data_IF_266336938094
#
_entry.id   IF_266336938094
#
_cell.length_a   1.000
_cell.length_b   1.000
_cell.length_c   1.000
_cell.angle_alpha   90.00
_cell.angle_beta   90.00
_cell.angle_gamma   90.00
#
_symmetry.space_group_name_H-M   'P 1'
#
loop_
_entity.id
_entity.type
_entity.pdbx_description
1 polymer ?
#
# COMPACT_ATOMS: atom_id res chain seq x y z
N UNK A 1 -4.69 -8.70 -26.94
CA UNK A 1 -4.79 -7.28 -27.73
C UNK A 1 -5.34 -5.98 -26.16
N UNK A 2 -3.98 -5.72 -26.15
CA UNK A 2 -4.25 -4.34 -24.93
C UNK A 2 -4.73 -3.37 -25.63
N UNK A 3 -5.84 -2.85 -25.07
CA UNK A 3 -6.30 -1.49 -25.40
C UNK A 3 -5.81 -0.74 -24.78
N UNK A 4 -5.06 -0.07 -25.05
CA UNK A 4 -3.96 0.95 -24.98
C UNK A 4 -4.42 2.28 -24.92
N UNK A 5 -4.98 2.79 -23.67
CA UNK A 5 -6.23 3.95 -23.21
C UNK A 5 -5.32 5.24 -24.00
N UNK A 6 -6.09 5.96 -25.13
CA UNK A 6 -5.70 7.44 -25.20
C UNK A 6 -6.71 8.89 -25.29
N UNK A 7 -5.80 9.09 -24.91
CA UNK A 7 -6.08 10.65 -24.25
C UNK A 7 -5.86 11.62 -25.18
N UNK A 8 -7.21 12.17 -25.71
CA UNK A 8 -6.89 14.01 -26.55
C UNK A 8 -6.47 14.97 -25.53
N UNK A 9 -6.37 15.78 -26.26
CA UNK A 9 -5.60 16.94 -25.72
C UNK A 9 -6.46 17.14 -25.10
N UNK A 10 -7.55 17.63 -25.08
CA UNK A 10 -8.82 18.20 -24.41
C UNK A 10 -8.98 17.49 -22.77
N UNK A 11 -8.88 15.76 -23.09
CA UNK A 11 -8.70 15.35 -21.26
C UNK A 11 -7.21 15.09 -21.11
N UNK A 12 -6.19 15.43 -21.57
CA UNK A 12 -5.05 15.40 -20.94
C UNK A 12 -4.87 17.02 -20.03
N UNK A 13 -5.41 18.30 -20.87
CA UNK A 13 -5.49 19.44 -20.07
C UNK A 13 -6.38 19.48 -19.08
N UNK A 14 -7.33 18.59 -18.91
CA UNK A 14 -8.52 18.38 -17.90
C UNK A 14 -7.98 17.74 -17.04
N UNK A 15 -7.26 16.43 -16.58
CA UNK A 15 -6.68 15.73 -16.12
C UNK A 15 -5.73 15.92 -15.28
N UNK A 16 -4.70 17.23 -16.59
CA UNK A 16 -3.55 17.60 -15.30
C UNK A 16 -3.92 19.12 -15.07
N UNK A 17 -5.04 20.06 -15.55
CA UNK A 17 -4.97 21.18 -14.75
C UNK A 17 -4.46 21.66 -15.62
N UNK A 18 -4.50 21.54 -17.40
CA UNK A 18 -3.24 22.15 -17.78
C UNK A 18 -4.15 22.75 -19.37
N UNK A 19 -3.52 23.88 -19.23
CA UNK A 19 -4.21 25.21 -19.87
C UNK A 19 -3.76 24.32 -21.50
N UNK A 20 -4.59 24.75 -22.50
CA UNK A 20 -4.32 24.38 -23.98
C UNK A 20 -2.73 25.23 -24.71
N UNK A 21 -2.49 26.51 -24.48
CA UNK A 21 -1.16 26.92 -24.51
C UNK A 21 -0.08 26.58 -23.80
N UNK A 22 0.21 25.69 -23.00
CA UNK A 22 0.67 25.62 -21.74
C UNK A 22 1.60 23.71 -22.65
N UNK A 23 0.26 23.23 -22.99
CA UNK A 23 0.55 21.72 -23.51
C UNK A 23 1.11 21.92 -24.90
N UNK A 24 0.73 23.06 -25.79
CA UNK A 24 1.22 23.05 -26.52
C UNK A 24 2.41 23.64 -26.71
N UNK A 25 2.92 24.22 -25.72
CA UNK A 25 4.28 24.75 -26.11
C UNK A 25 5.28 23.82 -25.50
N UNK A 26 5.09 22.91 -24.68
CA UNK A 26 5.55 21.80 -23.97
C UNK A 26 5.73 20.56 -25.21
N UNK A 27 4.69 20.24 -26.19
CA UNK A 27 4.85 19.96 -27.33
C UNK A 27 6.01 20.23 -28.37
N UNK A 28 6.03 21.58 -28.47
CA UNK A 28 7.05 22.25 -29.21
C UNK A 28 8.54 22.17 -28.31
N UNK A 29 8.76 21.86 -27.30
CA UNK A 29 9.71 21.78 -26.59
C UNK A 29 9.92 20.05 -26.84
N UNK A 30 9.30 19.72 -27.57
CA UNK A 30 9.74 17.74 -27.37
C UNK A 30 9.73 17.44 -26.71
N UNK A 31 9.06 17.72 -25.63
CA UNK A 31 8.75 17.09 -23.96
C UNK A 31 7.75 15.80 -23.65
N UNK A 32 7.04 15.29 -24.59
CA UNK A 32 6.29 15.08 -25.27
C UNK A 32 5.91 14.73 -26.53
N UNK A 33 5.76 13.98 -27.20
CA UNK A 33 5.39 13.26 -28.35
C UNK A 33 4.11 12.68 -29.16
N UNK A 34 3.02 13.27 -28.60
CA UNK A 34 1.81 12.64 -28.95
C UNK A 34 1.91 12.38 -30.22
N UNK A 35 1.01 10.90 -30.78
CA UNK A 35 0.71 10.44 -31.87
C UNK A 35 -0.29 10.84 -32.54
N UNK A 36 -0.51 11.33 -33.66
CA UNK A 36 -1.17 11.80 -34.71
C UNK A 36 -2.10 10.98 -35.51
N UNK A 37 -3.28 10.92 -35.76
CA UNK A 37 -4.00 10.19 -36.18
C UNK A 37 -5.14 10.93 -36.74
N UNK A 38 -5.28 10.84 -37.74
CA UNK A 38 -6.76 11.59 -38.64
C UNK A 38 -6.87 13.20 -37.97
N UNK A 39 -5.60 13.90 -38.44
CA UNK A 39 -5.52 15.23 -37.75
C UNK A 39 -5.68 15.79 -36.06
N UNK A 40 -5.71 14.48 -35.66
CA UNK A 40 -6.03 14.68 -34.14
C UNK A 40 -4.93 13.89 -33.41
N UNK A 41 -4.53 14.89 -32.22
CA UNK A 41 -3.30 14.24 -31.11
C UNK A 41 -3.62 13.22 -30.33
N UNK A 42 -2.86 12.28 -30.15
CA UNK A 42 -3.53 11.57 -28.93
C UNK A 42 -2.07 11.09 -28.11
N UNK A 43 -2.24 10.68 -26.88
CA UNK A 43 -1.58 10.65 -26.05
C UNK A 43 -2.08 9.48 -25.18
N UNK A 44 -0.63 8.29 -24.82
CA UNK A 44 -0.41 7.69 -24.36
C UNK A 44 -0.69 7.81 -22.56
N UNK A 45 -0.37 6.79 -21.45
CA UNK A 45 -0.44 6.79 -20.03
C UNK A 45 0.77 7.30 -19.87
N UNK A 46 1.56 7.13 -20.73
CA UNK A 46 3.45 7.48 -20.33
C UNK A 46 3.68 9.08 -20.43
N UNK A 47 2.89 9.48 -21.75
CA UNK A 47 2.65 10.71 -22.32
C UNK A 47 2.64 11.57 -20.65
N UNK A 48 1.04 11.23 -20.33
CA UNK A 48 0.56 11.66 -18.68
C UNK A 48 1.44 11.38 -17.94
N UNK A 49 1.90 10.49 -17.51
CA UNK A 49 3.17 10.50 -16.46
C UNK A 49 4.57 11.33 -16.83
N UNK A 50 5.14 11.58 -17.94
CA UNK A 50 5.90 12.27 -18.60
C UNK A 50 5.64 14.09 -18.30
N UNK A 51 4.39 14.32 -18.62
CA UNK A 51 3.38 15.82 -18.56
C UNK A 51 3.30 16.31 -17.50
N UNK A 52 2.97 15.11 -16.49
CA UNK A 52 2.86 15.48 -14.96
C UNK A 52 4.21 15.70 -14.20
N UNK A 53 5.42 15.17 -14.46
CA UNK A 53 6.62 15.60 -14.30
C UNK A 53 7.68 16.85 -14.65
N UNK A 54 6.56 16.79 -16.01
CA UNK A 54 7.18 18.60 -16.25
C UNK A 54 6.58 19.51 -15.75
N UNK A 55 5.51 19.52 -15.13
CA UNK A 55 4.37 20.09 -14.40
C UNK A 55 5.10 20.57 -13.36
N UNK A 56 5.10 19.61 -12.12
CA UNK A 56 5.98 19.10 -11.25
C UNK A 56 7.18 20.31 -10.80
N UNK A 57 8.09 19.83 -11.67
CA UNK A 57 9.16 20.38 -12.27
C UNK A 57 9.19 22.40 -12.74
N UNK A 58 8.31 22.60 -13.24
CA UNK A 58 7.83 23.40 -13.73
C UNK A 58 7.17 24.32 -12.43
N UNK A 59 6.74 23.98 -11.71
CA UNK A 59 5.83 24.34 -10.45
C UNK A 59 7.16 25.04 -9.67
N UNK A 60 8.15 24.23 -9.27
CA UNK A 60 9.46 24.15 -8.64
C UNK A 60 10.44 25.21 -9.08
N UNK A 61 10.18 25.76 -10.42
CA UNK A 61 10.51 27.25 -10.86
C UNK A 61 11.50 26.58 -11.80
N UNK A 62 11.76 25.69 -12.56
CA UNK A 62 12.29 24.85 -13.12
C UNK A 62 11.89 25.52 -14.60
N UNK A 63 12.23 25.91 -15.49
CA UNK A 63 11.92 26.55 -16.73
C UNK A 63 11.88 25.07 -17.62
N UNK A 64 10.89 25.10 -18.71
CA UNK A 64 10.28 24.12 -19.59
C UNK A 64 11.69 23.20 -20.42
N UNK A 65 12.53 24.78 -20.92
CA UNK A 65 13.49 25.16 -21.92
C UNK A 65 14.53 23.83 -20.81
N UNK A 66 15.10 24.72 -19.24
CA UNK A 66 15.96 23.71 -18.64
C UNK A 66 15.70 22.52 -18.83
N UNK A 67 14.30 21.70 -18.46
CA UNK A 67 14.27 20.20 -18.37
C UNK A 67 14.23 19.64 -19.96
N UNK A 68 13.95 20.16 -21.13
CA UNK A 68 14.59 19.88 -22.56
C UNK A 68 15.97 19.93 -22.95
N UNK A 69 16.47 20.78 -21.96
CA UNK A 69 18.38 20.66 -22.16
C UNK A 69 18.35 19.12 -21.19
N UNK A 70 17.94 19.25 -20.06
CA UNK A 70 18.13 17.91 -19.26
C UNK A 70 17.77 16.89 -20.37
N UNK A 71 16.51 16.82 -20.24
CA UNK A 71 16.40 15.06 -21.14
C UNK A 71 17.45 15.16 -22.35
N UNK A 72 17.85 16.03 -23.50
CA UNK A 72 18.62 15.80 -24.34
C UNK A 72 20.27 15.94 -23.70
N UNK A 73 20.43 16.01 -22.63
CA UNK A 73 21.61 15.61 -22.34
C UNK A 73 21.38 14.19 -21.38
N UNK A 74 20.38 13.87 -20.92
CA UNK A 74 20.30 12.55 -20.99
C UNK A 74 20.74 11.26 -22.03
N UNK A 75 19.40 11.75 -23.11
CA UNK A 75 20.17 10.97 -24.27
C UNK A 75 21.13 10.74 -24.92
N UNK A 76 22.21 12.14 -24.82
CA UNK A 76 23.08 11.90 -25.24
C UNK A 76 24.32 10.78 -24.04
N UNK A 77 24.19 10.78 -22.95
CA UNK A 77 25.06 9.86 -22.26
C UNK A 77 24.63 8.84 -21.60
N UNK A 78 23.23 8.33 -21.98
CA UNK A 78 22.72 6.82 -21.45
C UNK A 78 22.01 6.22 -23.05
N UNK A 79 22.38 6.60 -23.60
CA UNK A 79 21.71 6.14 -25.24
C UNK A 79 20.49 6.76 -25.32
N UNK A 80 20.11 6.80 -26.88
CA UNK A 80 18.69 7.21 -26.95
C UNK A 80 17.40 6.24 -26.71
N UNK A 81 16.96 6.99 -25.48
CA UNK A 81 15.70 6.30 -25.10
C UNK A 81 14.19 7.36 -25.51
N UNK A 82 13.45 6.33 -26.00
CA UNK A 82 12.24 7.00 -26.48
C UNK A 82 11.44 8.04 -25.87
N UNK A 83 11.38 7.39 -24.51
CA UNK A 83 10.70 8.69 -23.32
C UNK A 83 11.55 8.17 -22.21
N UNK A 84 12.67 9.24 -22.12
CA UNK A 84 14.12 9.72 -20.77
C UNK A 84 12.73 10.20 -19.51
N UNK A 85 11.58 11.01 -20.18
CA UNK A 85 10.66 11.17 -18.98
C UNK A 85 9.93 10.15 -18.27
N UNK A 86 10.34 9.19 -18.98
CA UNK A 86 9.13 8.09 -17.89
C UNK A 86 10.28 7.03 -17.64
N UNK A 87 11.43 6.99 -18.20
CA UNK A 87 12.52 5.89 -17.69
C UNK A 87 13.41 6.23 -16.86
N UNK A 88 13.47 7.84 -16.57
CA UNK A 88 14.60 8.30 -15.66
C UNK A 88 13.73 8.93 -14.55
N UNK A 89 13.87 8.82 -13.46
CA UNK A 89 13.09 9.76 -12.23
C UNK A 89 13.90 11.10 -11.70
N UNK A 90 13.47 12.33 -12.39
CA UNK A 90 13.72 13.32 -12.60
C UNK A 90 13.35 14.41 -10.80
N UNK A 91 15.10 14.84 -10.03
CA UNK A 91 14.16 15.78 -9.01
C UNK A 91 14.70 16.85 -9.21
N UNK A 92 13.83 17.63 -8.76
CA UNK A 92 14.45 19.13 -8.16
C UNK A 92 15.33 19.22 -7.20
N UNK A 93 15.80 20.18 -7.01
CA UNK A 93 17.15 20.44 -5.79
C UNK A 93 18.01 21.46 -6.04
N UNK A 94 17.68 22.41 -5.06
CA UNK A 94 17.85 23.71 -5.13
C UNK A 94 18.42 24.76 -6.82
N UNK A 95 17.25 24.66 -7.64
CA UNK A 95 16.94 25.35 -8.48
C UNK A 95 17.45 24.08 -9.49
N UNK A 96 18.45 23.25 -9.64
CA UNK A 96 18.61 22.42 -10.65
C UNK A 96 17.90 21.27 -10.69
N UNK A 97 18.00 20.41 -12.26
CA UNK A 97 17.42 18.93 -12.50
C UNK A 97 18.49 17.94 -12.60
N UNK A 98 17.99 16.92 -11.42
CA UNK A 98 19.03 16.19 -10.91
C UNK A 98 18.10 14.85 -11.62
N UNK A 99 18.73 13.79 -11.85
CA UNK A 99 18.08 12.54 -12.76
C UNK A 99 18.86 11.19 -11.80
N UNK A 100 18.03 10.64 -11.84
CA UNK A 100 18.30 9.41 -11.20
C UNK A 100 18.33 7.90 -12.47
N UNK A 101 19.18 7.43 -12.88
CA UNK A 101 19.42 6.37 -14.12
C UNK A 101 18.60 5.77 -13.23
N UNK A 102 17.88 4.47 -14.11
CA UNK A 102 17.23 3.18 -13.73
C UNK A 102 18.79 2.24 -13.33
N UNK A 103 18.53 1.83 -11.75
CA UNK A 103 19.44 0.59 -11.65
C UNK A 103 20.71 1.89 -10.66
N UNK A 104 20.94 2.82 -11.42
CA UNK A 104 21.73 3.40 -10.40
C UNK A 104 21.31 4.56 -8.84
N UNK A 105 22.21 4.29 -8.01
CA UNK A 105 21.78 4.70 -6.46
C UNK A 105 22.45 6.37 -6.11
N UNK A 106 22.97 6.98 -7.08
CA UNK A 106 23.36 8.55 -7.18
C UNK A 106 22.78 9.15 -7.61
N UNK A 107 22.28 10.40 -7.85
CA UNK A 107 21.55 11.48 -8.56
C UNK A 107 22.66 12.01 -9.75
N UNK A 108 22.34 11.82 -10.53
CA UNK A 108 23.02 12.82 -11.97
C UNK A 108 22.87 14.44 -12.21
N UNK A 109 23.76 14.98 -12.38
CA UNK A 109 23.14 16.08 -12.89
C UNK A 109 23.67 16.77 -14.26
N UNK A 110 22.56 16.25 -14.90
CA UNK A 110 22.53 16.25 -16.61
C UNK A 110 22.89 17.36 -17.52
N UNK A 111 22.96 18.77 -16.90
CA UNK A 111 23.69 20.08 -17.31
C UNK A 111 25.03 20.50 -16.96
N UNK A 112 25.33 19.67 -15.62
CA UNK A 112 27.00 19.96 -15.50
C UNK A 112 27.23 18.88 -15.83
N UNK A 113 26.62 17.41 -16.53
CA UNK A 113 27.44 16.17 -16.43
C UNK A 113 28.24 15.26 -15.27
N UNK A 114 27.94 15.86 -13.66
CA UNK A 114 28.23 15.17 -12.96
C UNK A 114 27.42 14.62 -11.87
N UNK A 115 28.20 13.67 -11.49
CA UNK A 115 27.56 12.66 -10.51
C UNK A 115 27.48 13.48 -8.99
N UNK A 116 26.19 13.85 -8.63
CA UNK A 116 25.95 14.69 -7.16
C UNK A 116 26.24 13.69 -6.42
N UNK A 117 26.76 14.04 -5.31
CA UNK A 117 27.91 14.07 -3.69
C UNK A 117 26.92 14.26 -2.62
N UNK A 118 25.96 13.70 -2.20
CA UNK A 118 25.36 14.45 -0.93
C UNK A 118 26.70 14.30 0.07
N UNK A 119 27.81 15.40 -0.12
CA UNK A 119 28.12 16.51 1.12
C UNK A 119 27.68 17.62 1.41
N UNK A 120 27.47 17.74 2.23
CA UNK A 120 26.82 19.08 2.81
C UNK A 120 25.50 19.47 3.36
N UNK A 121 25.21 18.19 4.08
CA UNK A 121 23.66 18.22 4.80
C UNK A 121 24.41 17.39 6.00
N UNK A 122 24.22 18.69 7.10
CA UNK A 122 24.24 18.38 8.70
C UNK A 122 24.33 16.98 9.11
N UNK A 123 25.68 16.20 9.17
CA UNK A 123 25.32 14.79 10.06
C UNK A 123 25.44 14.46 11.21
N UNK A 124 24.13 14.08 11.17
CA UNK A 124 23.29 13.46 12.31
C UNK A 124 23.53 11.76 11.45
N UNK A 125 24.35 10.76 12.61
CA UNK A 125 24.73 9.76 11.98
C UNK A 125 23.59 8.97 11.28
N UNK A 126 23.31 8.97 10.20
CA UNK A 126 22.47 8.49 9.32
C UNK A 126 22.79 6.85 9.79
N UNK A 127 22.06 6.35 10.43
CA UNK A 127 21.25 4.82 10.22
C UNK A 127 21.50 4.43 8.68
N UNK A 128 22.51 3.38 8.68
CA UNK A 128 22.16 2.92 7.00
C UNK A 128 21.41 3.19 5.92
N UNK A 129 20.92 3.85 5.29
CA UNK A 129 19.44 4.54 4.46
C UNK A 129 20.01 3.48 3.42
N UNK A 130 18.87 2.21 3.82
CA UNK A 130 18.81 1.14 2.74
C UNK A 130 18.66 2.04 1.07
N UNK A 131 19.37 1.24 0.10
CA UNK A 131 19.63 1.95 -1.57
C UNK A 131 17.91 2.43 -2.14
N UNK A 132 17.43 2.97 -1.76
CA UNK A 132 16.23 3.07 -2.65
C UNK A 132 15.31 4.34 -2.07
N UNK A 133 15.91 5.62 -2.39
CA UNK A 133 15.02 6.68 -2.52
C UNK A 133 13.56 6.94 -2.47
N UNK A 134 12.91 6.02 -1.97
CA UNK A 134 11.93 5.98 -1.49
C UNK A 134 11.53 6.76 -0.30
N UNK A 135 10.41 7.40 -0.36
CA UNK A 135 10.25 7.83 1.19
C UNK A 135 9.40 6.64 1.96
N UNK A 136 9.07 6.49 2.97
CA UNK A 136 8.64 5.68 3.37
C UNK A 136 7.22 5.67 3.17
N UNK A 137 6.26 6.38 2.63
CA UNK A 137 5.18 6.57 2.33
C UNK A 137 4.92 6.12 0.78
N UNK A 138 6.12 6.45 0.13
CA UNK A 138 6.41 5.58 -1.77
C UNK A 138 6.27 4.41 -1.47
N UNK A 139 7.24 3.94 -0.47
CA UNK A 139 7.28 2.18 -0.01
C UNK A 139 5.99 1.67 0.25
N UNK A 140 5.75 2.37 1.42
CA UNK A 140 4.08 1.79 1.83
C UNK A 140 2.85 1.94 1.03
N UNK A 141 2.65 2.64 -0.01
CA UNK A 141 1.99 2.76 -1.26
C UNK A 141 2.23 1.49 -2.50
N UNK A 142 3.71 1.37 -2.48
CA UNK A 142 4.09 0.28 -3.43
C UNK A 142 3.71 -1.28 -2.75
N UNK A 143 4.17 -1.10 -1.53
CA UNK A 143 3.60 -2.66 -0.94
C UNK A 143 1.95 -2.71 -1.12
N UNK A 144 1.16 -1.88 -0.92
CA UNK A 144 0.07 -1.86 -0.85
C UNK A 144 -0.60 -2.66 -2.20
N UNK A 145 -0.02 -1.46 -3.21
CA UNK A 145 -0.57 -1.99 -4.88
C UNK A 145 0.28 -3.66 -4.91
N UNK A 146 1.60 -4.23 -4.11
CA UNK A 146 1.81 -5.43 -4.26
C UNK A 146 0.81 -6.35 -3.87
N UNK A 147 0.05 -6.19 -2.25
CA UNK A 147 -0.90 -7.27 -2.08
C UNK A 147 -2.12 -7.18 -2.80
N UNK A 148 -2.38 -6.80 -3.40
CA UNK A 148 -3.76 -6.71 -4.60
C UNK A 148 -3.26 -7.78 -5.32
N UNK A 149 -2.48 -8.24 -5.16
CA UNK A 149 -1.79 -10.15 -6.32
C UNK A 149 -1.66 -10.84 -5.40
N UNK A 150 -1.67 -12.05 -4.83
CA UNK A 150 -0.78 -13.09 -3.94
C UNK A 150 0.49 -13.66 -4.79
N UNK A 151 0.49 -13.27 -5.77
CA UNK A 151 1.55 -13.54 -6.28
C UNK A 151 2.94 -12.74 -5.86
N UNK A 152 2.69 -11.31 -5.70
CA UNK A 152 3.86 -10.26 -5.65
C UNK A 152 3.94 -10.10 -3.37
N UNK A 153 2.87 -10.99 -3.16
CA UNK A 153 2.94 -10.83 -1.68
C UNK A 153 4.21 -10.97 -1.05
N UNK A 154 4.99 -11.93 -1.35
CA UNK A 154 6.70 -12.01 -1.11
C UNK A 154 7.54 -10.78 -1.26
N UNK A 155 6.47 -9.70 -2.53
CA UNK A 155 7.34 -8.12 -2.63
C UNK A 155 6.48 -7.50 -1.91
N UNK A 156 5.60 -7.14 -0.94
CA UNK A 156 4.91 -6.74 -0.08
C UNK A 156 5.41 -6.91 1.30
N UNK A 157 5.82 -8.17 1.80
CA UNK A 157 6.39 -8.47 2.46
C UNK A 157 7.62 -7.56 2.50
N UNK A 158 8.63 -8.02 2.00
CA UNK A 158 9.76 -7.27 1.82
C UNK A 158 10.19 -5.61 1.70
N UNK A 159 8.73 -5.05 1.32
CA UNK A 159 8.65 -3.57 1.23
C UNK A 159 8.12 -2.73 2.14
N UNK A 160 7.68 -3.90 3.31
CA UNK A 160 7.33 -3.04 4.76
C UNK A 160 8.20 -3.26 5.17
N UNK A 161 8.92 -4.35 5.05
CA UNK A 161 10.03 -4.23 6.14
C UNK A 161 11.26 -3.20 5.87
N UNK A 162 11.01 -2.34 4.64
CA UNK A 162 11.43 -1.44 4.22
C UNK A 162 11.03 0.00 4.48
N UNK A 163 10.06 -0.10 4.91
CA UNK A 163 9.62 1.02 5.39
C UNK A 163 9.43 1.12 6.93
N UNK A 164 9.28 -0.42 7.64
CA UNK A 164 9.29 -0.33 8.97
C UNK A 164 11.43 -0.10 9.17
N UNK A 165 11.63 0.35 8.41
CA UNK A 165 13.64 0.16 8.59
C UNK A 165 13.43 1.58 8.69
N UNK A 166 12.80 2.32 8.22
CA UNK A 166 12.77 3.67 7.58
C UNK A 166 12.12 4.46 9.04
N UNK A 167 10.76 4.11 9.31
CA UNK A 167 9.85 4.31 10.47
C UNK A 167 9.36 3.11 11.24
N UNK A 168 10.25 2.61 12.08
CA UNK A 168 9.57 1.58 12.92
C UNK A 168 8.36 1.85 13.89
N UNK A 169 7.62 3.04 13.98
CA UNK A 169 6.56 3.20 14.96
C UNK A 169 5.64 3.84 13.70
N UNK A 170 5.30 3.05 12.96
CA UNK A 170 4.54 3.16 11.95
C UNK A 170 3.36 1.94 12.21
N UNK A 171 2.75 2.14 13.17
CA UNK A 171 1.56 1.02 13.48
C UNK A 171 1.06 0.36 12.14
N UNK A 172 -0.02 1.21 10.91
CA UNK A 172 -0.55 0.40 9.71
C UNK A 172 0.68 -0.34 9.30
N UNK A 173 1.68 -0.07 9.09
CA UNK A 173 2.89 -0.40 8.19
C UNK A 173 3.37 -1.73 8.95
N UNK A 174 3.27 -2.31 10.12
CA UNK A 174 2.93 -3.02 11.17
C UNK A 174 1.94 -3.99 11.24
N UNK A 175 0.66 -3.63 10.94
CA UNK A 175 -0.35 -4.33 10.68
C UNK A 175 -0.83 -4.70 9.12
N UNK A 176 -0.13 -4.02 7.94
CA UNK A 176 -0.35 -4.79 6.47
C UNK A 176 1.02 -5.84 6.60
N UNK A 177 2.30 -5.91 7.01
CA UNK A 177 3.08 -6.77 7.08
C UNK A 177 2.27 -8.43 7.44
N UNK A 178 2.11 -7.97 8.83
CA UNK A 178 1.55 -9.28 9.65
C UNK A 178 0.44 -9.97 8.34
N UNK A 179 -0.79 -9.06 8.10
CA UNK A 179 -1.38 -9.36 6.76
C UNK A 179 -1.13 -10.16 5.92
N UNK A 180 0.28 -9.47 5.50
CA UNK A 180 0.84 -10.16 3.95
C UNK A 180 1.61 -11.50 4.38
N UNK A 181 2.11 -11.31 5.53
CA UNK A 181 2.63 -12.68 6.29
C UNK A 181 1.74 -13.60 6.57
N UNK A 182 0.90 -13.38 7.09
CA UNK A 182 -0.15 -14.60 7.65
C UNK A 182 -0.73 -15.08 6.22
N UNK A 183 -1.10 -14.63 5.42
CA UNK A 183 -1.96 -14.42 3.76
C UNK A 183 -0.81 -15.87 3.03
N UNK A 184 0.84 -15.59 3.69
CA UNK A 184 1.75 -16.60 3.12
C UNK A 184 1.88 -17.73 3.92
N UNK A 185 1.14 -18.13 5.26
CA UNK A 185 1.11 -18.90 5.58
C UNK A 185 2.54 -18.57 7.12
N UNK A 186 2.88 -17.43 7.17
CA UNK A 186 4.21 -17.30 8.35
C UNK A 186 3.09 -16.90 9.36
N UNK A 187 2.88 -17.49 9.61
CA UNK A 187 1.81 -17.44 11.43
C UNK A 187 2.89 -16.61 12.52
N UNK A 188 3.91 -17.48 12.71
CA UNK A 188 4.43 -16.62 14.29
C UNK A 188 5.27 -15.52 13.19
N UNK A 189 5.83 -15.12 12.57
CA UNK A 189 6.07 -13.79 12.03
C UNK A 189 5.10 -12.71 11.92
N UNK A 190 3.40 -13.43 11.45
CA UNK A 190 2.53 -12.59 11.20
C UNK A 190 1.61 -11.51 12.94
N UNK A 191 2.21 -12.88 13.73
CA UNK A 191 2.02 -12.83 15.22
C UNK A 191 2.85 -11.38 16.18
N UNK A 192 4.48 -11.89 15.07
CA UNK A 192 5.61 -10.80 16.00
C UNK A 192 4.65 -9.25 15.24
N UNK A 193 4.36 -8.85 14.00
CA UNK A 193 3.94 -8.19 14.04
C UNK A 193 2.67 -7.42 14.14
N UNK A 194 2.08 -8.48 14.44
CA UNK A 194 0.76 -7.80 14.99
C UNK A 194 0.91 -7.34 16.41
N UNK A 195 1.86 -8.20 17.21
CA UNK A 195 2.16 -7.83 18.85
C UNK A 195 3.11 -6.37 18.58
N UNK A 196 3.72 -6.00 17.70
CA UNK A 196 4.27 -4.71 17.86
C UNK A 196 3.35 -3.40 17.35
N UNK A 197 2.65 -4.03 16.38
CA UNK A 197 1.21 -2.98 16.83
C UNK A 197 0.69 -2.64 17.65
N UNK A 198 0.24 -3.06 18.30
CA UNK A 198 -0.50 -3.37 19.39
C UNK A 198 0.14 -2.69 20.65
N UNK A 199 2.17 -3.00 20.32
CA UNK A 199 2.48 -2.76 21.38
C UNK A 199 2.47 -0.89 21.06
N UNK A 200 2.74 -0.35 19.86
CA UNK A 200 2.58 1.18 19.74
C UNK A 200 1.57 1.85 19.68
N UNK A 201 0.35 1.08 19.44
CA UNK A 201 -0.87 1.82 19.85
C UNK A 201 -1.62 0.59 20.26
N UNK A 202 -1.66 0.86 21.52
CA UNK A 202 -2.39 -0.26 22.69
C UNK A 202 -4.40 -0.10 22.27
N UNK A 203 -4.75 0.61 21.79
CA UNK A 203 -5.71 1.07 21.65
C UNK A 203 -6.25 0.77 20.25
N UNK A 204 -5.80 0.53 19.41
CA UNK A 204 -5.98 -0.02 17.88
C UNK A 204 -6.68 -1.00 17.73
N UNK A 205 -7.93 -0.98 17.53
CA UNK A 205 -9.18 -2.32 17.53
C UNK A 205 -8.70 -3.15 16.65
N UNK A 206 -7.70 -2.61 15.02
CA UNK A 206 -7.76 -3.78 13.99
C UNK A 206 -6.57 -4.62 14.49
N UNK A 207 -5.13 -3.66 14.83
CA UNK A 207 -4.24 -4.80 15.15
C UNK A 207 -4.31 -6.05 16.48
N UNK A 208 -5.23 -5.47 17.19
CA UNK A 208 -5.85 -6.52 18.53
C UNK A 208 -6.42 -7.52 17.76
N UNK A 209 -7.65 -7.53 17.04
CA UNK A 209 -8.44 -7.91 16.38
C UNK A 209 -7.26 -9.13 15.45
N UNK A 210 -6.46 -8.45 15.02
CA UNK A 210 -5.60 -9.45 13.49
C UNK A 210 -4.67 -10.51 14.90
N UNK A 211 -4.16 -9.71 15.47
CA UNK A 211 -3.38 -10.43 16.95
C UNK A 211 -4.39 -11.64 17.56
N UNK A 212 -5.75 -11.52 17.86
CA UNK A 212 -6.68 -11.87 18.65
C UNK A 212 -6.89 -13.35 17.57
N UNK A 213 -6.97 -13.40 15.97
CA UNK A 213 -7.20 -14.20 15.15
C UNK A 213 -6.29 -15.28 15.27
N UNK A 214 -5.02 -14.64 15.05
CA UNK A 214 -3.82 -15.81 14.80
C UNK A 214 -3.51 -16.29 16.15
N UNK A 215 -3.72 -15.58 17.42
CA UNK A 215 -3.82 -16.19 18.48
C UNK A 215 -4.74 -17.44 18.57
N UNK A 216 -5.90 -17.26 18.46
CA UNK A 216 -6.92 -18.14 18.63
C UNK A 216 -6.37 -19.56 17.43
N UNK A 217 -6.27 -19.31 16.14
CA UNK A 217 -5.36 -20.61 15.42
C UNK A 217 -4.05 -21.07 16.09
N UNK A 218 -3.75 -20.68 16.89
CA UNK A 218 -2.71 -20.71 17.29
C UNK A 218 -3.26 -21.48 18.63
N UNK A 219 -3.96 -21.89 19.55
CA UNK A 219 -5.12 -22.32 20.04
C UNK A 219 -4.74 -21.52 21.49
N UNK A 220 -4.14 -20.09 21.80
CA UNK A 220 -3.98 -19.63 22.52
C UNK A 220 -5.26 -18.89 23.47
N UNK A 221 -6.22 -19.49 23.66
CA UNK A 221 -7.65 -18.90 23.89
C UNK A 221 -7.57 -17.78 24.53
N UNK A 222 -7.02 -17.64 25.85
CA UNK A 222 -7.45 -16.76 26.82
C UNK A 222 -6.70 -15.42 26.78
N UNK A 223 -5.59 -15.51 25.43
CA UNK A 223 -4.93 -14.48 25.27
C UNK A 223 -5.73 -14.17 24.10
N UNK A 224 -6.62 -14.85 22.71
CA UNK A 224 -7.27 -14.31 21.86
C UNK A 224 -8.10 -14.34 22.52
N UNK A 225 -8.87 -14.38 23.34
CA UNK A 225 -10.23 -13.10 23.93
C UNK A 225 -10.20 -12.36 24.55
N UNK A 226 -8.57 -12.07 25.36
CA UNK A 226 -8.22 -10.76 25.82
C UNK A 226 -8.20 -9.69 24.53
N UNK A 227 -7.82 -10.33 23.54
CA UNK A 227 -7.29 -9.26 22.63
C UNK A 227 -8.57 -8.89 21.56
N UNK A 228 -9.26 -9.54 21.27
CA UNK A 228 -10.99 -9.79 20.32
C UNK A 228 -11.61 -8.87 21.51
N UNK A 229 -11.89 -9.41 22.49
CA UNK A 229 -12.53 -8.42 23.59
C UNK A 229 -12.46 -6.99 23.56
N UNK A 230 -11.24 -6.33 23.86
CA UNK A 230 -10.25 -5.21 23.57
C UNK A 230 -10.89 -4.79 21.85
N UNK A 231 -10.99 -5.40 21.54
CA UNK A 231 -10.79 -5.04 19.98
C UNK A 231 -12.73 -4.46 19.18
N UNK A 232 -13.18 -5.37 20.17
CA UNK A 232 -14.73 -5.09 20.57
C UNK A 232 -15.30 -3.86 20.93
N UNK A 233 -14.44 -3.49 22.06
CA UNK A 233 -14.59 -2.71 22.43
C UNK A 233 -14.00 -0.87 22.07
N UNK A 234 -12.76 -1.45 21.03
CA UNK A 234 -12.39 -0.69 20.42
C UNK A 234 -13.35 -0.05 19.03
N UNK A 235 -13.77 -1.35 18.53
CA UNK A 235 -14.82 -1.31 17.38
C UNK A 235 -15.94 -2.14 17.70
N UNK A 236 -17.27 -1.57 18.47
CA UNK A 236 -18.29 -1.93 18.54
C UNK A 236 -19.51 -2.49 17.27
N UNK A 237 -18.90 -1.98 16.48
CA UNK A 237 -19.95 -2.25 15.37
C UNK A 237 -19.45 -3.04 14.04
N UNK A 238 -18.16 -3.85 14.20
CA UNK A 238 -17.53 -4.56 13.58
C UNK A 238 -17.44 -6.06 13.71
N UNK A 239 -18.85 -6.50 12.71
CA UNK A 239 -19.37 -8.20 12.84
C UNK A 239 -18.16 -9.43 13.02
N UNK A 240 -17.11 -8.46 12.39
CA UNK A 240 -16.35 -10.03 12.49
C UNK A 240 -15.08 -10.13 14.11
N UNK A 241 -15.10 -9.24 14.63
CA UNK A 241 -14.79 -9.42 16.01
C UNK A 241 -15.69 -10.05 16.61
N UNK A 242 -17.06 -10.21 16.47
CA UNK A 242 -18.31 -10.47 17.50
C UNK A 242 -18.45 -12.08 16.73
N UNK A 243 -18.02 -12.40 15.41
CA UNK A 243 -18.00 -13.86 15.24
C UNK A 243 -16.75 -14.58 15.67
N UNK A 244 -14.89 -14.10 15.53
CA UNK A 244 -14.27 -14.56 16.19
C UNK A 244 -14.31 -14.94 17.43
N UNK A 245 -14.45 -13.74 18.58
CA UNK A 245 -14.93 -13.83 19.41
C UNK A 245 -15.77 -15.59 20.04
N UNK A 246 -16.88 -15.42 18.90
CA UNK A 246 -17.69 -16.41 19.22
C UNK A 246 -17.10 -17.85 19.42
N UNK A 247 -16.74 -17.86 18.05
CA UNK A 247 -15.66 -19.15 17.74
C UNK A 247 -14.47 -19.49 18.76
N UNK A 248 -14.17 -18.55 19.56
CA UNK A 248 -13.25 -18.41 20.44
C UNK A 248 -13.48 -19.19 21.92
N UNK A 249 -15.11 -18.30 22.62
CA UNK A 249 -15.11 -18.85 23.32
C UNK A 249 -16.04 -20.64 23.61
N UNK A 250 -16.82 -20.71 22.04
CA UNK A 250 -16.97 -22.09 21.29
C UNK A 250 -15.60 -23.32 21.84
N UNK A 251 -14.39 -22.82 21.03
CA UNK A 251 -12.91 -23.86 21.38
C UNK A 251 -13.27 -23.39 22.86
N UNK A 252 -13.31 -22.56 23.51
CA UNK A 252 -12.90 -22.54 25.56
C UNK A 252 -13.65 -23.13 26.12
N UNK A 253 -14.87 -23.54 25.48
CA UNK A 253 -16.50 -24.71 26.14
C UNK A 253 -16.97 -23.07 26.78
N UNK A 254 -17.19 -22.19 26.70
CA UNK A 254 -18.45 -20.81 27.07
C UNK A 254 -19.49 -20.69 26.34
N UNK A 255 -20.47 -21.31 25.98
CA UNK A 255 -21.34 -21.22 25.23
C UNK A 255 -22.45 -20.10 25.59
N UNK A 256 -22.41 -19.87 26.91
CA UNK A 256 -22.86 -18.82 26.97
C UNK A 256 -22.07 -17.50 26.62
N UNK A 257 -21.39 -17.04 26.64
CA UNK A 257 -20.79 -16.08 26.07
C UNK A 257 -20.48 -16.19 24.59
N UNK A 258 -20.49 -17.50 23.73
CA UNK A 258 -20.54 -17.67 22.38
C UNK A 258 -21.82 -17.47 21.66
N UNK A 259 -22.91 -17.30 22.91
CA UNK A 259 -23.91 -17.29 22.63
C UNK A 259 -24.64 -16.09 22.17
N UNK A 260 -24.20 -14.95 23.20
CA UNK A 260 -24.09 -13.62 23.10
C UNK A 260 -23.71 -12.66 21.70
N UNK A 261 -22.05 -13.51 21.88
CA UNK A 261 -21.18 -12.80 20.06
C UNK A 261 -22.31 -13.30 19.33
N UNK A 262 -22.80 -14.63 19.15
CA UNK A 262 -23.12 -14.80 17.93
C UNK A 262 -24.63 -14.25 17.72
N UNK A 263 -25.51 -13.68 18.52
CA UNK A 263 -26.37 -12.50 18.75
C UNK A 263 -25.92 -11.10 17.90
N UNK A 264 -24.44 -10.47 18.62
CA UNK A 264 -24.18 -9.48 18.47
C UNK A 264 -23.68 -9.26 17.04
N UNK A 265 -23.16 -10.62 16.53
CA UNK A 265 -22.56 -10.54 14.89
C UNK A 265 -24.14 -10.54 14.01
N UNK A 266 -24.71 -11.21 14.26
CA UNK A 266 -26.36 -10.68 13.68
C UNK A 266 -27.13 -9.77 13.83
N UNK A 267 -27.40 -9.02 14.96
CA UNK A 267 -27.53 -7.75 15.12
C UNK A 267 -26.42 -6.57 13.77
N UNK A 268 -25.17 -6.53 14.10
CA UNK A 268 -24.74 -5.98 13.02
C UNK A 268 -24.47 -6.69 11.29
N UNK A 269 -24.30 -7.75 11.36
CA UNK A 269 -24.80 -8.40 9.84
C UNK A 269 -25.53 -9.22 9.57
N UNK A 270 -26.60 -8.63 9.41
CA UNK A 270 -28.07 -9.95 9.55
C UNK A 270 -28.15 -10.80 8.04
N UNK A 271 -27.42 -10.12 7.20
CA UNK A 271 -27.22 -10.99 6.02
C UNK A 271 -25.94 -11.25 5.67
N UNK A 272 -24.80 -11.11 6.52
CA UNK A 272 -23.63 -11.09 6.82
C UNK A 272 -23.06 -12.48 5.99
N UNK A 273 -22.06 -12.74 5.84
CA UNK A 273 -21.05 -13.91 4.72
C UNK A 273 -21.29 -15.20 5.65
N UNK A 274 -21.58 -15.29 6.77
CA UNK A 274 -21.64 -15.80 8.57
C UNK A 274 -22.67 -15.73 9.05
N UNK A 275 -23.83 -15.53 8.35
CA UNK A 275 -25.31 -15.60 9.23
C UNK A 275 -26.22 -16.69 9.24
N UNK A 276 -26.06 -17.14 8.00
CA UNK A 276 -26.28 -18.51 8.40
C UNK A 276 -25.83 -19.29 9.32
N UNK A 277 -24.54 -19.20 9.42
CA UNK A 277 -23.53 -20.12 10.23
C UNK A 277 -24.42 -19.70 11.76
N UNK A 278 -24.07 -18.33 11.72
CA UNK A 278 -24.61 -17.97 13.27
C UNK A 278 -25.86 -17.95 13.56
N UNK A 279 -26.89 -18.26 12.74
CA UNK A 279 -28.13 -18.60 13.20
C UNK A 279 -28.44 -20.49 13.05
N UNK A 280 -27.65 -20.94 12.29
CA UNK A 280 -27.33 -22.48 12.52
C UNK A 280 -26.91 -22.70 14.04
N UNK A 281 -25.75 -22.05 14.49
CA UNK A 281 -25.29 -22.23 15.79
C UNK A 281 -25.92 -21.74 17.43
N UNK A 282 -26.75 -20.44 16.92
CA UNK A 282 -27.60 -20.28 17.78
C UNK A 282 -29.03 -21.01 18.01
N UNK A 283 -29.56 -22.05 16.94
CA UNK A 283 -30.68 -23.06 17.00
C UNK A 283 -30.22 -23.80 17.80
N UNK A 284 -28.77 -24.44 17.25
CA UNK A 284 -28.22 -25.67 18.67
C UNK A 284 -28.27 -25.11 19.55
N UNK A 285 -27.74 -24.11 20.53
CA UNK A 285 -27.80 -23.55 22.15
C UNK A 285 -28.99 -23.23 22.53
N UNK A 286 -30.66 -23.48 21.27
CA UNK A 286 -31.93 -23.47 21.76
C UNK A 286 -32.70 -24.46 22.42
N UNK A 287 -32.14 -25.60 21.45
CA UNK A 287 -33.09 -27.07 21.31
C UNK A 287 -31.81 -27.97 22.20
N UNK A 288 -30.45 -27.49 22.56
CA UNK A 288 -29.66 -28.49 23.58
C UNK A 288 -29.46 -27.75 25.19
N UNK A 289 -30.33 -28.20 26.22
CA UNK A 289 -30.15 -27.69 27.52
C UNK A 289 -29.20 -28.42 28.13
N UNK A 290 -28.42 -29.21 27.18
CA UNK A 290 -26.99 -30.17 27.94
C UNK A 290 -26.43 -29.53 26.75
N UNK A 291 -25.30 -29.09 26.70
CA UNK A 291 -23.87 -28.48 25.67
C UNK A 291 -23.79 -29.81 24.52
N UNK A 292 -23.71 -29.55 23.05
CA UNK A 292 -23.21 -30.47 22.36
C UNK A 292 -21.84 -30.00 22.15
N UNK A 293 -21.05 -31.49 21.44
CA UNK A 293 -19.71 -30.91 21.23
C UNK A 293 -19.23 -29.71 19.65
N UNK A 294 -18.58 -29.58 20.03
CA UNK A 294 -18.05 -28.66 18.72
C UNK A 294 -18.42 -29.18 17.53
N UNK A 295 -18.67 -28.73 16.28
CA UNK A 295 -19.45 -28.63 15.19
C UNK A 295 -17.53 -28.65 14.84
N UNK A 296 -17.13 -29.60 14.03
CA UNK A 296 -15.81 -29.66 13.13
C UNK A 296 -16.21 -28.02 12.06
N UNK A 297 -15.25 -27.34 11.44
CA UNK A 297 -15.45 -26.04 10.59
C UNK A 297 -15.08 -26.90 9.18
N UNK A 298 -15.76 -26.15 8.63
CA UNK A 298 -15.23 -26.24 6.62
C UNK A 298 -13.74 -25.87 6.80
N UNK A 299 -13.15 -26.51 6.42
CA UNK A 299 -11.91 -25.74 5.78
C UNK A 299 -11.98 -24.77 4.80
N UNK A 300 -11.63 -24.14 4.94
CA UNK A 300 -11.05 -22.70 4.50
C UNK A 300 -10.51 -23.13 2.75
N UNK A 301 -11.58 -23.42 1.54
CA UNK A 301 -11.52 -23.55 0.55
C UNK A 301 -11.01 -22.19 0.00
#
# INVERSE_FOLDING_TARGET
MGFTQRYTRSEVGRILGLDAGRLQYWERLRLVRPRARWGERFYNFGDLVALRTVQRLTQNHISARRVRRAVTSIQQQFGESSAPLQEFRLLEQGGEVLVIPPGAARPFNPLRQQWVFPFGMDARPAKPHTMTGRTPEELFESALDCEKNTEFLPRAVETYRQVLDLQPDWVEAHINLGVALYQMGQTEEARAAFQAAVQLDPMNGISRYNLGCVLEEQGHLDEAINHLRRAARAMPGHSDVHFNLALAYEKRGEPRLAREQWQLYLRHAPNGPWAVQARARLRQYSSNRKLAAPIPFPSKA
#
